data_IF_725050983310
#
_entry.id   IF_725050983310
#
_cell.length_a   1.000
_cell.length_b   1.000
_cell.length_c   1.000
_cell.angle_alpha   90.00
_cell.angle_beta   90.00
_cell.angle_gamma   90.00
#
_symmetry.space_group_name_H-M   'P 1'
#
loop_
_entity.id
_entity.type
_entity.pdbx_description
1 polymer ?
#
# COMPACT_ATOMS: atom_id res chain seq x y z
N UNK A 1 1.50 -1.18 -33.53
CA UNK A 1 1.16 -0.81 -32.36
C UNK A 1 2.28 -1.54 -31.54
N UNK A 2 3.12 -1.23 -30.26
CA UNK A 2 3.11 -2.25 -29.66
C UNK A 2 3.51 -1.95 -28.30
N UNK A 3 3.43 -3.09 -27.50
CA UNK A 3 3.42 -3.17 -25.81
C UNK A 3 4.47 -3.44 -25.20
N UNK A 4 4.90 -3.12 -24.12
CA UNK A 4 6.39 -3.03 -23.64
C UNK A 4 5.86 -3.03 -21.92
N UNK A 5 6.27 -4.06 -21.03
CA UNK A 5 6.21 -3.95 -19.64
C UNK A 5 7.69 -4.82 -19.25
N UNK A 6 8.66 -4.11 -19.84
CA UNK A 6 9.92 -4.14 -19.10
C UNK A 6 10.26 -3.14 -19.32
N UNK A 7 10.32 -3.16 -17.58
CA UNK A 7 10.63 -1.82 -17.01
C UNK A 7 9.87 -2.36 -15.04
N UNK A 8 10.15 -1.06 -14.42
CA UNK A 8 10.45 -1.54 -13.18
C UNK A 8 8.49 -1.95 -12.44
N UNK A 9 7.87 -2.84 -11.84
CA UNK A 9 6.72 -2.75 -11.32
C UNK A 9 6.15 -3.48 -12.90
N UNK A 10 6.72 -3.29 -14.43
CA UNK A 10 5.76 -3.83 -15.67
C UNK A 10 5.51 -5.12 -15.59
N UNK A 11 4.05 -5.66 -15.72
CA UNK A 11 3.45 -6.49 -15.91
C UNK A 11 2.31 -6.30 -16.94
N UNK A 12 2.40 -7.05 -18.11
CA UNK A 12 1.47 -7.97 -18.84
C UNK A 12 1.80 -8.78 -19.84
N UNK A 13 0.83 -9.87 -20.00
CA UNK A 13 1.34 -10.90 -20.98
C UNK A 13 0.64 -10.47 -22.25
N UNK A 14 1.47 -10.16 -23.88
CA UNK A 14 0.48 -9.95 -24.89
C UNK A 14 0.18 -11.26 -26.11
N UNK A 15 -0.55 -11.62 -26.07
CA UNK A 15 -1.62 -12.74 -26.20
C UNK A 15 -2.30 -11.92 -28.17
N UNK A 16 -2.34 -11.04 -28.48
CA UNK A 16 -2.89 -10.38 -29.76
C UNK A 16 -2.81 -8.75 -29.91
N UNK A 17 -1.76 -8.26 -30.99
CA UNK A 17 -1.43 -6.73 -31.52
C UNK A 17 -1.90 -6.74 -32.89
N UNK A 18 -2.73 -7.35 -33.82
CA UNK A 18 -3.01 -7.28 -34.79
C UNK A 18 -3.82 -6.23 -35.55
N UNK A 19 -5.10 -6.29 -34.29
CA UNK A 19 -6.19 -5.71 -34.71
C UNK A 19 -6.10 -4.16 -33.58
N UNK A 20 -6.25 -2.56 -33.30
CA UNK A 20 -6.40 -1.94 -32.97
C UNK A 20 -8.04 -1.77 -31.73
N UNK A 21 -8.68 -2.50 -32.49
CA UNK A 21 -10.50 -2.72 -31.82
C UNK A 21 -10.26 -4.13 -31.30
N UNK A 22 -9.08 -4.96 -31.20
CA UNK A 22 -9.36 -6.33 -30.87
C UNK A 22 -7.88 -6.64 -30.13
N UNK A 23 -7.19 -5.97 -28.80
CA UNK A 23 -5.87 -5.25 -28.61
C UNK A 23 -6.05 -7.12 -26.93
N UNK A 24 -5.53 -8.17 -27.35
CA UNK A 24 -6.06 -9.28 -26.37
C UNK A 24 -4.82 -9.27 -26.09
N UNK A 25 -4.68 -9.19 -24.42
CA UNK A 25 -3.94 -9.14 -23.34
C UNK A 25 -4.20 -10.37 -22.12
N UNK A 26 -3.07 -10.73 -20.97
CA UNK A 26 -3.24 -11.59 -20.08
C UNK A 26 -2.37 -11.06 -19.57
N UNK A 27 -2.31 -11.19 -17.83
CA UNK A 27 -1.47 -10.54 -16.38
C UNK A 27 -1.12 -12.04 -16.33
N UNK A 28 0.48 -11.28 -16.18
CA UNK A 28 1.50 -12.50 -15.81
C UNK A 28 1.04 -13.01 -14.50
N UNK A 29 1.44 -14.07 -13.37
CA UNK A 29 0.91 -14.51 -12.20
C UNK A 29 2.52 -13.78 -11.52
N UNK A 30 2.43 -13.93 -10.50
CA UNK A 30 3.65 -13.56 -9.38
C UNK A 30 4.45 -14.75 -9.07
N UNK A 31 5.75 -14.51 -9.41
CA UNK A 31 6.59 -15.51 -9.26
C UNK A 31 6.86 -16.79 -8.55
N UNK A 32 6.32 -17.68 -8.94
CA UNK A 32 6.36 -18.85 -7.70
C UNK A 32 5.01 -18.48 -6.82
N UNK A 33 3.64 -18.30 -7.51
CA UNK A 33 2.46 -18.13 -6.94
C UNK A 33 1.44 -18.47 -7.79
N UNK A 34 -0.12 -18.46 -7.61
CA UNK A 34 -1.14 -18.48 -8.07
C UNK A 34 -1.44 -16.54 -8.41
N UNK A 35 -1.01 -16.00 -7.63
CA UNK A 35 -1.66 -14.82 -7.49
C UNK A 35 -1.60 -13.56 -8.82
N UNK A 36 -2.36 -12.96 -8.94
CA UNK A 36 -2.36 -12.35 -10.15
C UNK A 36 -3.77 -11.18 -9.80
N UNK A 37 -3.17 -10.12 -10.32
CA UNK A 37 -4.15 -8.79 -10.32
C UNK A 37 -3.68 -7.56 -10.67
N UNK A 38 -1.98 -7.46 -10.02
CA UNK A 38 -1.33 -6.10 -10.68
C UNK A 38 -1.30 -5.99 -12.23
N UNK A 39 -1.42 -5.17 -13.23
CA UNK A 39 -0.91 -5.10 -14.17
C UNK A 39 -0.43 -3.55 -14.82
N UNK A 40 0.89 -2.89 -15.07
CA UNK A 40 1.09 -1.97 -15.71
C UNK A 40 1.98 -2.02 -16.91
N UNK A 41 1.83 -1.90 -18.06
CA UNK A 41 2.55 -1.53 -19.59
C UNK A 41 2.32 -0.17 -20.42
N UNK A 42 3.06 -0.05 -21.22
CA UNK A 42 2.99 0.86 -21.98
C UNK A 42 2.45 0.36 -23.39
N UNK A 43 1.28 1.04 -24.04
CA UNK A 43 0.85 0.93 -25.24
C UNK A 43 1.61 2.13 -25.96
N UNK A 44 2.22 1.73 -27.39
CA UNK A 44 2.56 2.73 -28.54
C UNK A 44 1.93 2.19 -29.78
N UNK A 45 1.03 3.19 -29.86
CA UNK A 45 0.04 3.23 -30.97
C UNK A 45 -0.26 5.08 -31.73
N UNK A 46 -1.25 4.54 -32.30
CA UNK A 46 -1.27 6.03 -33.56
C UNK A 46 -2.48 7.22 -32.45
N UNK A 47 -2.25 8.14 -32.50
CA UNK A 47 -2.94 9.06 -31.53
C UNK A 47 -4.22 9.33 -32.55
N UNK A 48 -5.50 9.87 -31.93
CA UNK A 48 -6.60 9.34 -32.01
C UNK A 48 -7.29 8.78 -32.99
N UNK A 49 -7.13 7.32 -32.19
CA UNK A 49 -7.49 6.17 -33.23
C UNK A 49 -7.88 5.65 -31.83
N UNK A 50 -9.30 5.05 -32.45
CA UNK A 50 -9.91 4.16 -30.91
C UNK A 50 -8.87 2.42 -31.09
N UNK A 51 -8.87 2.73 -29.32
CA UNK A 51 -8.34 1.01 -29.44
C UNK A 51 -9.28 0.27 -28.59
N UNK A 52 -9.50 -0.89 -28.41
CA UNK A 52 -10.24 -1.63 -27.36
C UNK A 52 -9.24 -2.57 -26.99
N UNK A 53 -8.81 -2.64 -25.69
CA UNK A 53 -7.98 -3.63 -24.80
C UNK A 53 -9.08 -4.18 -23.98
N UNK A 54 -8.30 -6.14 -24.53
CA UNK A 54 -9.03 -6.61 -23.37
C UNK A 54 -7.80 -7.53 -22.42
N UNK A 55 -8.45 -7.34 -21.44
CA UNK A 55 -7.29 -8.31 -20.80
C UNK A 55 -8.21 -9.12 -20.01
N UNK A 56 -7.78 -10.59 -20.11
CA UNK A 56 -8.58 -11.73 -20.46
C UNK A 56 -8.17 -12.58 -18.85
N UNK A 57 -9.51 -13.46 -18.86
CA UNK A 57 -8.99 -14.85 -17.57
C UNK A 57 -8.84 -14.14 -15.99
N UNK A 58 -9.30 -12.70 -16.15
CA UNK A 58 -9.80 -12.11 -15.06
C UNK A 58 -10.80 -12.48 -13.97
N UNK A 59 -11.52 -13.43 -14.20
CA UNK A 59 -12.38 -14.79 -13.55
C UNK A 59 -11.40 -15.21 -12.70
N UNK A 60 -10.63 -15.65 -13.02
CA UNK A 60 -9.47 -16.29 -12.04
C UNK A 60 -8.18 -15.53 -11.41
N UNK A 61 -8.12 -14.06 -11.35
CA UNK A 61 -7.56 -13.35 -11.02
C UNK A 61 -7.67 -13.33 -9.13
N UNK A 62 -6.67 -13.05 -8.38
CA UNK A 62 -6.98 -13.57 -6.83
C UNK A 62 -8.02 -12.51 -6.37
N UNK A 63 -8.43 -11.42 -6.83
CA UNK A 63 -9.61 -10.79 -6.18
C UNK A 63 -10.85 -10.25 -7.77
N UNK A 64 -11.82 -11.37 -7.80
CA UNK A 64 -12.48 -11.58 -8.90
C UNK A 64 -13.37 -10.02 -9.22
N UNK A 65 -13.76 -9.84 -7.42
CA UNK A 65 -14.72 -8.78 -7.30
C UNK A 65 -13.78 -7.74 -7.22
N UNK A 66 -12.90 -7.45 -7.55
CA UNK A 66 -11.93 -6.41 -7.58
C UNK A 66 -12.21 -5.91 -9.18
N UNK A 67 -12.45 -6.86 -9.71
CA UNK A 67 -12.86 -5.94 -11.54
C UNK A 67 -14.84 -5.08 -11.82
N UNK A 68 -15.49 -5.46 -10.48
CA UNK A 68 -16.58 -4.93 -10.53
C UNK A 68 -16.66 -3.39 -10.07
N UNK A 69 -16.95 -2.74 -10.83
CA UNK A 69 -16.89 -1.36 -11.23
C UNK A 69 -15.71 -0.79 -11.53
N UNK A 70 -14.59 -1.66 -11.31
CA UNK A 70 -13.43 -0.95 -11.34
C UNK A 70 -12.86 -0.43 -12.89
N UNK A 71 -11.74 0.77 -12.88
CA UNK A 71 -11.59 1.89 -14.04
C UNK A 71 -9.75 1.61 -13.78
N UNK A 72 -9.60 0.80 -14.86
CA UNK A 72 -7.83 1.26 -14.97
C UNK A 72 -7.32 2.94 -14.98
N UNK A 73 -6.13 2.85 -14.58
CA UNK A 73 -5.39 4.04 -14.87
C UNK A 73 -4.49 4.42 -15.97
N UNK A 74 -4.76 5.29 -16.32
CA UNK A 74 -3.51 5.35 -17.64
C UNK A 74 -3.08 6.63 -17.22
N UNK A 75 -1.80 7.02 -18.27
CA UNK A 75 -1.05 8.07 -18.30
C UNK A 75 -0.15 8.02 -19.34
N UNK A 76 0.04 9.64 -19.88
CA UNK A 76 0.85 9.69 -21.15
C UNK A 76 2.00 10.42 -20.66
N UNK A 77 2.94 10.73 -19.56
CA UNK A 77 3.98 11.47 -18.50
C UNK A 77 4.10 10.56 -17.86
N UNK A 78 3.53 9.73 -17.17
CA UNK A 78 3.89 8.91 -16.01
C UNK A 78 3.85 9.97 -14.95
N UNK A 79 3.28 11.45 -14.70
CA UNK A 79 3.29 12.21 -13.16
C UNK A 79 1.78 12.21 -13.18
N UNK A 80 1.04 12.44 -14.10
CA UNK A 80 -0.43 12.76 -14.04
C UNK A 80 -1.36 11.42 -13.99
N UNK A 81 -1.92 10.95 -13.95
CA UNK A 81 -2.96 9.31 -13.44
C UNK A 81 -4.16 9.65 -13.82
N UNK A 82 -4.69 9.21 -14.37
CA UNK A 82 -6.16 8.90 -14.63
C UNK A 82 -6.85 8.59 -14.55
N UNK A 83 -8.39 7.57 -14.22
CA UNK A 83 -8.96 6.45 -15.05
C UNK A 83 -9.40 6.51 -16.61
N UNK A 84 -9.90 5.39 -17.08
CA UNK A 84 -9.92 5.29 -18.63
C UNK A 84 -11.49 4.12 -18.24
N UNK A 85 -12.34 4.08 -19.31
CA UNK A 85 -13.95 3.92 -18.96
C UNK A 85 -13.08 2.65 -19.49
N UNK A 86 -13.77 1.54 -18.37
CA UNK A 86 -13.52 0.12 -18.49
C UNK A 86 -14.57 -0.27 -18.15
N UNK A 87 -15.11 -1.53 -18.66
CA UNK A 87 -15.66 -2.46 -17.66
C UNK A 87 -15.63 -4.15 -17.82
N UNK A 88 -16.04 -5.05 -16.72
CA UNK A 88 -15.39 -5.83 -16.67
C UNK A 88 -16.93 -6.95 -17.41
N UNK A 89 -16.69 -7.73 -18.31
CA UNK A 89 -17.64 -8.81 -18.58
C UNK A 89 -17.01 -9.97 -19.47
N UNK A 90 -17.68 -11.31 -19.33
CA UNK A 90 -17.33 -12.29 -19.39
C UNK A 90 -15.88 -12.76 -19.20
N UNK A 91 -15.30 -12.66 -18.35
CA UNK A 91 -14.03 -12.49 -17.69
C UNK A 91 -12.86 -11.79 -18.02
N UNK A 92 -13.29 -10.79 -18.76
CA UNK A 92 -12.41 -10.03 -19.50
C UNK A 92 -12.42 -8.69 -18.63
N UNK A 93 -11.65 -7.59 -18.62
CA UNK A 93 -11.67 -6.18 -18.42
C UNK A 93 -11.44 -5.89 -20.12
N UNK A 94 -12.28 -5.26 -20.26
CA UNK A 94 -12.71 -4.18 -21.74
C UNK A 94 -11.96 -2.76 -21.38
N UNK A 95 -11.25 -2.18 -22.03
CA UNK A 95 -11.04 -0.84 -21.86
C UNK A 95 -11.03 -0.66 -23.52
N UNK A 96 -11.51 0.93 -23.81
CA UNK A 96 -12.27 1.26 -24.82
C UNK A 96 -11.26 2.69 -24.11
N UNK A 97 -10.33 3.10 -25.55
CA UNK A 97 -9.51 4.13 -25.34
C UNK A 97 -8.92 4.36 -26.60
N UNK A 98 -9.04 5.76 -26.66
CA UNK A 98 -8.31 6.82 -27.66
C UNK A 98 -7.20 7.88 -27.30
N UNK A 99 -6.54 7.30 -27.64
CA UNK A 99 -4.96 7.82 -27.07
C UNK A 99 -5.02 9.01 -27.75
N UNK A 100 -4.33 10.37 -27.09
CA UNK A 100 -4.29 11.63 -27.90
C UNK A 100 -2.58 12.00 -27.94
N UNK A 101 -1.37 11.10 -27.35
CA UNK A 101 -0.54 10.79 -27.81
C UNK A 101 -0.17 9.28 -27.93
N UNK A 102 1.13 9.30 -28.88
CA UNK A 102 1.60 8.06 -28.98
C UNK A 102 1.73 7.31 -27.94
N UNK A 103 2.65 7.63 -26.92
CA UNK A 103 2.45 6.48 -26.00
C UNK A 103 2.09 6.87 -24.65
N UNK A 104 1.03 5.90 -24.14
CA UNK A 104 0.16 5.74 -22.99
C UNK A 104 0.72 4.62 -22.34
N UNK A 105 0.45 4.68 -20.56
CA UNK A 105 1.16 3.56 -20.24
C UNK A 105 -0.28 3.17 -19.27
N UNK A 106 -0.55 1.85 -19.01
CA UNK A 106 -2.06 2.05 -18.44
C UNK A 106 -1.45 1.03 -16.97
N UNK A 107 -2.19 1.35 -15.54
CA UNK A 107 -1.48 0.21 -14.50
C UNK A 107 -3.49 -0.38 -13.86
N UNK A 108 -2.85 -0.78 -12.89
CA UNK A 108 -3.71 -1.66 -11.83
C UNK A 108 -4.19 -0.27 -11.00
N UNK A 109 -2.82 0.59 -10.54
CA UNK A 109 -3.13 1.92 -9.74
C UNK A 109 -2.17 2.44 -10.32
N UNK A 110 -1.91 4.32 -9.93
CA UNK A 110 -0.97 4.98 -9.85
C UNK A 110 0.57 4.47 -9.43
N UNK A 111 1.80 3.96 -10.21
CA UNK A 111 2.98 2.76 -10.12
C UNK A 111 3.31 4.11 -8.98
N UNK A 112 4.40 3.16 -8.35
CA UNK A 112 5.71 3.76 -7.85
C UNK A 112 6.64 3.17 -7.33
N UNK A 113 7.66 3.40 -8.38
CA UNK A 113 8.87 2.57 -9.01
C UNK A 113 9.73 3.10 -7.62
N UNK A 114 10.48 1.14 -7.84
CA UNK A 114 12.18 1.67 -6.48
C UNK A 114 13.00 2.75 -6.80
N UNK A 115 12.82 3.11 -8.13
CA UNK A 115 13.65 4.82 -8.00
C UNK A 115 12.85 6.45 -7.30
N UNK A 116 11.81 5.97 -7.24
CA UNK A 116 10.95 7.30 -6.69
C UNK A 116 11.28 6.66 -5.08
N UNK A 117 11.52 4.98 -4.31
CA UNK A 117 11.58 4.94 -3.14
C UNK A 117 12.44 5.27 -2.90
N UNK A 118 14.03 4.85 -3.44
CA UNK A 118 15.42 5.15 -2.86
C UNK A 118 15.41 7.00 -3.04
N UNK A 119 14.76 7.80 -4.06
CA UNK A 119 14.62 9.56 -3.58
C UNK A 119 13.96 9.31 -2.27
N UNK A 120 12.67 8.92 -2.02
CA UNK A 120 11.90 9.40 -1.00
C UNK A 120 13.03 9.28 0.11
N UNK A 121 13.63 7.66 0.55
CA UNK A 121 14.36 7.14 1.60
C UNK A 121 15.78 8.61 1.66
N UNK A 122 16.36 9.01 0.30
CA UNK A 122 17.71 9.59 0.43
C UNK A 122 17.39 11.44 0.43
N UNK A 123 15.64 11.66 0.38
CA UNK A 123 15.38 12.95 0.88
C UNK A 123 15.06 12.97 2.33
N UNK A 124 14.24 12.21 2.78
CA UNK A 124 14.25 11.61 4.35
C UNK A 124 15.22 12.15 5.07
N UNK A 125 16.41 11.15 4.72
CA UNK A 125 17.70 10.75 5.50
C UNK A 125 18.42 12.57 5.35
N UNK A 126 17.96 13.13 4.57
CA UNK A 126 18.74 14.89 4.96
C UNK A 126 18.18 15.44 5.67
N UNK A 127 17.06 15.49 6.43
CA UNK A 127 16.65 16.13 7.52
C UNK A 127 17.27 15.57 8.47
N UNK A 128 17.97 16.46 9.74
CA UNK A 128 18.64 16.18 11.00
C UNK A 128 18.46 15.12 11.72
N UNK A 129 17.01 15.13 11.62
CA UNK A 129 15.91 14.51 12.75
C UNK A 129 16.11 13.14 12.43
N UNK A 130 16.03 12.63 10.83
CA UNK A 130 15.97 11.42 10.53
C UNK A 130 17.25 10.87 10.06
N UNK A 131 17.21 9.50 10.97
CA UNK A 131 18.39 8.32 10.87
C UNK A 131 17.47 7.29 9.68
N UNK A 132 18.63 6.81 8.62
CA UNK A 132 18.11 5.63 7.66
C UNK A 132 19.06 4.60 8.05
N UNK A 133 18.42 3.46 8.16
CA UNK A 133 19.43 2.01 8.44
C UNK A 133 18.81 1.21 7.57
N UNK A 134 20.18 0.43 6.91
CA UNK A 134 19.97 -1.18 6.12
C UNK A 134 19.37 -2.25 7.02
N UNK A 135 18.14 -2.60 7.79
CA UNK A 135 18.40 -3.71 8.73
C UNK A 135 18.49 -5.50 7.80
N UNK A 136 18.83 -5.04 6.24
CA UNK A 136 19.51 -6.44 6.21
C UNK A 136 18.95 -6.53 4.64
N UNK A 137 18.86 -7.50 3.40
CA UNK A 137 18.75 -7.45 2.20
C UNK A 137 17.09 -8.32 1.79
N UNK A 138 16.61 -7.71 1.05
CA UNK A 138 15.79 -8.72 0.31
C UNK A 138 16.35 -9.58 -0.62
N UNK A 139 14.75 -11.11 -1.15
CA UNK A 139 16.29 -12.19 -1.90
C UNK A 139 16.75 -11.81 -3.21
N UNK A 140 16.51 -10.76 -3.79
CA UNK A 140 17.37 -10.58 -4.72
C UNK A 140 18.68 -9.58 -4.54
N UNK A 141 18.65 -9.08 -3.07
CA UNK A 141 19.78 -8.08 -3.10
C UNK A 141 19.49 -7.03 -2.69
N UNK A 142 17.96 -6.43 -2.82
CA UNK A 142 17.57 -4.97 -1.95
C UNK A 142 17.82 -4.87 -1.46
N UNK A 143 17.86 -3.17 -0.62
CA UNK A 143 17.76 -2.82 0.69
C UNK A 143 16.68 -3.48 1.57
N UNK A 144 16.61 -3.53 3.15
CA UNK A 144 15.36 -3.57 3.65
C UNK A 144 15.50 -2.42 4.62
N UNK A 145 15.20 -1.13 4.15
CA UNK A 145 15.39 0.74 4.78
C UNK A 145 14.43 0.35 5.85
N UNK A 146 14.84 0.98 7.02
CA UNK A 146 13.99 1.61 7.88
C UNK A 146 14.60 3.13 8.31
N UNK A 147 13.11 4.29 8.27
CA UNK A 147 13.60 5.69 8.62
C UNK A 147 12.98 5.76 9.89
N UNK A 148 14.28 5.79 10.89
CA UNK A 148 14.04 6.33 12.45
C UNK A 148 14.03 8.08 12.62
N UNK A 149 12.81 8.66 12.98
CA UNK A 149 12.57 9.91 12.73
C UNK A 149 11.97 10.42 14.31
N UNK A 150 13.08 11.47 14.95
CA UNK A 150 13.09 11.78 16.12
C UNK A 150 13.80 11.40 17.28
N UNK A 151 14.58 11.66 17.89
CA UNK A 151 15.19 11.23 18.90
C UNK A 151 14.93 10.28 19.87
N UNK A 152 15.32 9.28 20.05
CA UNK A 152 14.97 8.05 21.27
C UNK A 152 15.26 8.39 22.75
N UNK A 153 14.03 8.41 23.33
CA UNK A 153 14.21 8.47 24.65
C UNK A 153 13.31 7.64 25.58
N UNK A 154 13.67 7.80 26.75
CA UNK A 154 12.73 6.30 27.35
C UNK A 154 10.73 6.87 28.16
N UNK A 155 10.84 8.04 27.70
CA UNK A 155 9.28 8.52 27.90
C UNK A 155 8.90 8.96 26.52
N UNK A 156 9.54 8.81 25.49
CA UNK A 156 8.77 9.27 24.39
C UNK A 156 8.12 7.49 23.93
N UNK A 157 7.00 7.84 22.75
CA UNK A 157 6.31 6.47 22.57
C UNK A 157 6.83 5.44 21.15
N UNK A 158 7.18 4.81 20.83
CA UNK A 158 7.40 3.88 19.52
C UNK A 158 6.59 3.97 18.45
N UNK A 159 6.59 4.62 17.61
CA UNK A 159 5.13 4.20 16.63
C UNK A 159 5.94 3.79 15.17
N UNK A 160 5.35 2.38 14.73
CA UNK A 160 6.04 1.97 13.96
C UNK A 160 4.64 1.76 12.57
N UNK A 161 5.77 1.84 11.50
CA UNK A 161 4.25 2.20 10.27
C UNK A 161 4.95 1.72 9.20
N UNK A 162 4.41 0.39 8.78
CA UNK A 162 4.98 -0.42 7.52
C UNK A 162 4.06 -0.36 6.63
N UNK A 163 4.61 -0.18 5.23
CA UNK A 163 3.53 -0.08 4.01
C UNK A 163 4.16 -1.36 2.70
N UNK A 164 2.96 -1.78 1.86
CA UNK A 164 3.32 -2.37 0.87
C UNK A 164 4.18 -3.75 0.89
N UNK A 165 3.64 -4.33 1.97
CA UNK A 165 3.95 -5.79 2.44
C UNK A 165 3.50 -6.87 0.79
N UNK A 166 2.45 -6.18 0.30
CA UNK A 166 2.11 -6.86 -1.42
C UNK A 166 2.48 -5.64 -2.10
N UNK A 167 3.39 -6.18 -3.14
CA UNK A 167 3.90 -4.88 -4.04
C UNK A 167 2.80 -4.47 -4.83
N UNK A 168 1.84 -4.72 -5.39
CA UNK A 168 1.15 -4.17 -6.13
C UNK A 168 -0.35 -2.81 -5.71
N UNK A 169 -0.15 -3.16 -4.16
CA UNK A 169 -0.38 -1.75 -3.13
C UNK A 169 -0.35 -0.85 -3.11
N UNK A 170 0.47 0.22 -4.26
CA UNK A 170 1.24 1.10 -4.32
C UNK A 170 0.46 2.01 -3.68
N UNK A 171 -0.47 2.23 -3.17
CA UNK A 171 -1.40 3.76 -2.67
C UNK A 171 -0.44 3.53 -1.82
N UNK A 172 -0.21 2.63 -0.51
CA UNK A 172 0.48 2.24 0.82
C UNK A 172 2.05 3.17 0.88
N UNK A 173 2.75 3.25 0.05
CA UNK A 173 3.85 3.80 -0.15
C UNK A 173 3.60 5.71 -0.80
N UNK A 174 2.62 5.62 -1.62
CA UNK A 174 2.42 6.72 -1.58
C UNK A 174 2.11 7.45 -0.34
N UNK A 175 1.02 6.94 0.15
CA UNK A 175 0.65 7.04 1.72
C UNK A 175 1.50 7.14 2.80
N UNK A 176 2.71 6.55 2.72
CA UNK A 176 3.88 7.04 3.33
C UNK A 176 5.03 8.00 3.37
N UNK A 177 5.13 8.51 1.58
CA UNK A 177 5.26 9.93 0.75
C UNK A 177 4.52 10.57 1.67
N UNK A 178 3.36 11.19 1.92
CA UNK A 178 2.67 12.04 2.08
C UNK A 178 2.63 12.24 3.67
N UNK A 179 2.51 10.71 4.66
CA UNK A 179 3.08 10.70 5.88
C UNK A 179 4.66 11.97 6.37
N UNK A 180 5.47 11.22 5.38
CA UNK A 180 7.06 11.75 5.74
C UNK A 180 7.19 12.95 5.48
N UNK A 181 6.54 13.62 4.41
CA UNK A 181 6.12 14.83 4.01
C UNK A 181 5.87 15.81 5.10
N UNK A 182 4.47 15.77 5.97
CA UNK A 182 4.44 16.18 6.61
C UNK A 182 4.99 15.94 8.28
N UNK A 183 5.47 14.99 8.28
CA UNK A 183 6.36 14.66 9.67
C UNK A 183 7.80 15.21 9.57
N UNK A 184 8.39 15.50 8.47
CA UNK A 184 9.61 16.18 8.60
C UNK A 184 9.23 17.87 8.12
N UNK A 185 8.12 18.06 7.75
CA UNK A 185 7.93 20.01 7.46
C UNK A 185 8.43 20.28 9.25
N UNK A 186 8.95 21.26 9.57
CA UNK A 186 9.71 22.08 10.49
C UNK A 186 8.59 23.12 10.67
N UNK A 187 7.99 23.72 10.43
CA UNK A 187 6.30 24.30 10.02
C UNK A 187 5.79 23.84 10.56
N UNK A 188 5.74 22.29 10.51
CA UNK A 188 4.03 21.18 10.71
C UNK A 188 3.84 21.91 12.22
N UNK A 189 2.72 22.02 13.33
CA UNK A 189 2.71 21.86 14.59
C UNK A 189 2.44 20.83 14.78
N UNK A 190 1.52 20.14 14.23
CA UNK A 190 1.38 18.74 14.55
C UNK A 190 2.56 17.60 14.47
N UNK A 191 3.08 17.85 13.67
CA UNK A 191 4.56 17.02 13.53
C UNK A 191 5.84 17.53 14.73
N UNK A 192 6.04 18.39 15.18
CA UNK A 192 7.04 19.24 16.56
C UNK A 192 5.74 18.65 17.61
N UNK A 193 4.65 18.18 17.85
CA UNK A 193 3.86 18.11 19.42
C UNK A 193 4.09 16.71 18.63
N UNK A 194 4.35 15.75 17.83
CA UNK A 194 4.59 14.34 18.41
C UNK A 194 6.09 13.79 18.19
N UNK A 195 6.91 14.73 17.46
CA UNK A 195 8.02 14.11 17.74
C UNK A 195 8.65 14.66 19.17
N UNK A 196 8.12 15.80 19.84
CA UNK A 196 8.22 15.83 21.18
C UNK A 196 7.88 14.42 22.10
N UNK A 197 6.83 13.42 21.56
CA UNK A 197 6.41 12.78 22.32
C UNK A 197 6.18 11.36 21.79
N UNK A 198 7.06 11.17 20.69
CA UNK A 198 7.05 9.76 20.26
C UNK A 198 8.24 9.66 18.98
N UNK A 199 8.53 8.87 18.59
CA UNK A 199 9.74 8.77 18.17
C UNK A 199 9.02 7.37 16.68
N UNK A 200 9.40 7.91 15.20
CA UNK A 200 8.55 7.11 14.34
C UNK A 200 9.50 6.37 14.03
N UNK A 201 9.34 5.00 13.69
CA UNK A 201 9.78 4.12 12.75
C UNK A 201 8.90 3.96 11.41
N UNK A 202 9.74 3.77 10.29
CA UNK A 202 9.00 4.03 9.22
C UNK A 202 9.30 3.26 8.09
N UNK A 203 8.82 1.85 7.26
CA UNK A 203 9.60 1.43 6.23
C UNK A 203 7.97 1.09 5.00
N UNK A 204 8.89 2.87 4.34
CA UNK A 204 7.54 2.66 3.03
C UNK A 204 7.72 1.48 2.10
N UNK A 205 8.51 0.81 2.19
CA UNK A 205 8.28 -0.66 1.12
C UNK A 205 8.68 -1.84 1.79
N UNK A 206 7.89 -2.60 2.10
CA UNK A 206 8.26 -3.96 3.14
C UNK A 206 8.45 -4.88 1.69
N UNK A 207 8.34 -4.38 0.86
CA UNK A 207 8.34 -5.99 -0.91
C UNK A 207 9.31 -5.14 -1.87
N UNK A 208 10.61 -4.49 -2.42
CA UNK A 208 11.03 -4.27 -3.15
C UNK A 208 10.93 -5.02 -4.17
N UNK A 209 11.54 -6.55 -3.68
CA UNK A 209 11.62 -7.49 -4.79
C UNK A 209 10.02 -7.22 -5.93
N UNK A 210 8.99 -7.57 -4.68
CA UNK A 210 7.88 -7.58 -6.10
C UNK A 210 7.31 -6.66 -6.56
N UNK A 211 7.91 -5.31 -5.80
CA UNK A 211 7.48 -4.43 -6.45
C UNK A 211 8.12 -4.10 -7.97
N UNK A 212 9.34 -4.29 -8.12
CA UNK A 212 10.19 -4.21 -9.40
C UNK A 212 9.87 -5.19 -10.49
N UNK A 213 9.49 -6.19 -9.78
CA UNK A 213 8.69 -7.48 -10.63
C UNK A 213 7.48 -7.64 -11.02
N UNK A 214 6.40 -6.12 -10.50
CA UNK A 214 5.45 -5.53 -10.78
C UNK A 214 4.63 -7.18 -10.49
N UNK A 215 4.74 -8.09 -9.58
CA UNK A 215 3.82 -8.60 -8.65
C UNK A 215 2.29 -7.73 -8.12
N UNK A 216 1.34 -8.77 -7.44
CA UNK A 216 0.25 -8.01 -6.62
C UNK A 216 0.69 -8.48 -5.03
N UNK A 217 0.78 -9.86 -4.57
CA UNK A 217 1.04 -10.23 -3.51
C UNK A 217 1.83 -10.89 -2.84
N UNK A 218 2.96 -11.16 -3.53
CA UNK A 218 4.33 -11.93 -3.10
C UNK A 218 5.77 -11.07 -3.31
N UNK A 219 6.53 -11.58 -1.97
CA UNK A 219 8.14 -11.38 -2.76
C UNK A 219 8.20 -12.15 -3.94
N UNK A 220 9.69 -11.97 -3.85
CA UNK A 220 10.63 -12.96 -4.72
C UNK A 220 10.20 -14.42 -4.91
N UNK A 221 10.17 -14.78 -3.61
CA UNK A 221 9.84 -16.76 -3.74
C UNK A 221 8.32 -16.68 -3.43
N UNK A 222 7.40 -16.01 -3.84
CA UNK A 222 6.05 -16.35 -3.89
C UNK A 222 5.31 -16.48 -2.63
N UNK A 223 6.21 -15.57 -1.39
CA UNK A 223 5.83 -15.72 -0.39
C UNK A 223 4.78 -14.68 -0.03
N UNK A 224 3.85 -14.38 0.42
CA UNK A 224 3.20 -13.68 0.98
C UNK A 224 3.07 -12.82 2.24
N UNK A 225 4.22 -11.93 2.33
CA UNK A 225 4.69 -11.27 3.72
C UNK A 225 3.64 -11.34 4.77
N UNK A 226 2.61 -10.68 4.75
CA UNK A 226 1.38 -10.28 5.49
C UNK A 226 0.89 -11.60 6.01
N UNK A 227 1.35 -13.17 5.80
CA UNK A 227 1.16 -13.94 6.59
C UNK A 227 2.57 -14.65 7.29
N UNK A 228 3.52 -14.42 7.71
CA UNK A 228 4.64 -14.46 7.95
C UNK A 228 5.14 -13.94 9.37
N UNK A 229 4.17 -12.88 9.93
CA UNK A 229 4.66 -12.62 11.13
C UNK A 229 5.08 -13.09 12.16
N UNK A 230 4.39 -14.49 12.53
CA UNK A 230 4.22 -15.43 13.54
C UNK A 230 5.90 -16.15 13.77
N UNK A 231 6.14 -16.42 12.64
CA UNK A 231 7.37 -17.59 12.07
C UNK A 231 8.23 -17.23 11.07
N UNK A 232 9.02 -15.75 10.48
CA UNK A 232 9.64 -15.60 9.69
C UNK A 232 10.85 -16.01 9.61
N UNK A 233 11.43 -16.47 8.53
CA UNK A 233 12.87 -16.83 8.26
C UNK A 233 13.54 -15.69 6.87
N UNK A 234 15.08 -16.15 7.07
CA UNK A 234 15.67 -15.16 6.45
C UNK A 234 16.00 -15.80 5.16
N UNK A 235 15.09 -17.43 4.75
CA UNK A 235 15.25 -17.81 3.28
C UNK A 235 13.90 -17.40 2.68
N UNK A 236 12.90 -16.94 3.28
CA UNK A 236 11.44 -16.90 2.87
C UNK A 236 10.92 -15.54 3.01
N UNK A 237 11.26 -15.13 3.89
CA UNK A 237 10.71 -13.89 4.28
C UNK A 237 11.87 -12.84 5.15
N UNK A 238 12.99 -12.96 4.79
CA UNK A 238 13.78 -11.78 5.30
C UNK A 238 13.04 -10.61 5.89
N UNK A 239 12.58 -9.67 4.78
CA UNK A 239 11.71 -8.70 4.62
C UNK A 239 10.77 -8.12 6.44
N UNK A 240 10.49 -9.60 6.49
CA UNK A 240 9.51 -9.53 7.75
C UNK A 240 10.30 -9.67 9.16
N UNK A 241 11.80 -10.73 8.71
CA UNK A 241 12.41 -11.46 9.35
C UNK A 241 13.19 -9.97 10.39
N UNK A 242 13.70 -9.23 9.69
CA UNK A 242 14.73 -8.03 9.96
C UNK A 242 13.86 -6.81 10.65
N UNK A 243 12.25 -6.26 10.26
CA UNK A 243 11.24 -5.84 10.85
C UNK A 243 11.31 -5.80 11.68
N UNK A 244 10.79 -7.26 12.50
CA UNK A 244 10.07 -7.77 13.65
C UNK A 244 11.16 -7.97 14.64
N UNK A 245 12.90 -8.43 13.76
CA UNK A 245 13.80 -8.22 14.98
C UNK A 245 14.05 -6.32 15.21
N UNK A 246 13.89 -5.77 14.65
CA UNK A 246 14.12 -4.20 14.71
C UNK A 246 12.72 -3.97 15.92
N UNK A 247 11.42 -4.01 15.56
CA UNK A 247 10.77 -4.17 16.48
C UNK A 247 10.47 -4.65 18.21
N UNK A 248 11.64 -5.58 18.12
CA UNK A 248 12.03 -6.31 19.43
C UNK A 248 12.73 -5.77 20.15
N UNK A 249 13.93 -4.83 19.13
CA UNK A 249 15.28 -4.12 20.04
C UNK A 249 14.63 -2.63 20.61
N UNK A 250 13.44 -1.87 19.88
CA UNK A 250 13.12 -1.04 19.96
C UNK A 250 11.75 -0.59 20.74
N UNK A 251 10.83 -1.75 21.06
CA UNK A 251 9.72 -1.84 21.73
C UNK A 251 8.63 -1.12 20.80
N UNK A 252 7.32 -1.39 20.24
CA UNK A 252 6.08 -0.93 19.97
C UNK A 252 4.91 -0.32 20.81
N UNK A 253 4.62 0.36 20.82
CA UNK A 253 3.55 1.48 21.06
C UNK A 253 2.15 1.60 20.11
N UNK A 254 2.49 2.26 19.43
CA UNK A 254 1.19 2.00 18.27
C UNK A 254 2.09 1.12 16.64
N UNK A 255 1.31 -0.15 16.04
CA UNK A 255 1.55 -0.17 14.82
C UNK A 255 0.66 0.20 13.60
N UNK A 256 1.09 1.13 12.67
CA UNK A 256 0.33 0.89 11.54
C UNK A 256 0.72 0.29 10.26
N UNK A 257 0.05 -0.55 9.62
CA UNK A 257 0.33 -1.56 8.43
C UNK A 257 -0.66 -0.89 7.59
N UNK A 258 -0.17 -0.56 6.33
CA UNK A 258 -0.68 0.08 4.92
C UNK A 258 -1.02 -0.40 4.19
N UNK A 259 -2.40 -0.49 3.54
CA UNK A 259 -2.21 -2.00 2.39
C UNK A 259 -3.45 -1.35 1.57
N UNK A 260 -3.40 -2.22 0.54
CA UNK A 260 -5.15 -1.33 -0.18
C UNK A 260 -5.62 -2.75 -0.75
N UNK A 261 -7.01 -2.16 -0.68
CA UNK A 261 -8.17 -3.27 -1.28
C UNK A 261 -8.80 -3.60 -2.48
N UNK A 262 -8.30 -4.24 -2.94
CA UNK A 262 -9.35 -4.20 -4.38
C UNK A 262 -10.64 -4.27 -4.86
N UNK A 263 -11.61 -4.88 -3.75
CA UNK A 263 -12.96 -5.09 -3.99
C UNK A 263 -14.09 -3.62 -3.51
N UNK A 264 -13.50 -3.51 -2.11
CA UNK A 264 -14.15 -2.64 -1.33
C UNK A 264 -13.90 -0.67 -1.62
N UNK A 265 -14.84 -0.33 -2.24
CA UNK A 265 -14.61 1.16 -2.53
C UNK A 265 -14.41 2.26 -1.48
N UNK A 266 -13.96 1.76 0.16
CA UNK A 266 -13.86 2.26 1.17
C UNK A 266 -12.26 2.38 1.39
N UNK A 267 -11.92 3.75 2.14
CA UNK A 267 -11.07 3.92 3.27
C UNK A 267 -11.40 3.26 4.30
N UNK A 268 -10.57 1.83 5.31
CA UNK A 268 -11.05 1.39 6.69
C UNK A 268 -10.27 0.92 7.62
N UNK A 269 -10.16 0.69 8.35
CA UNK A 269 -9.15 0.46 9.44
C UNK A 269 -9.34 -1.46 10.03
N UNK A 270 -9.00 -2.16 9.76
CA UNK A 270 -8.76 -3.65 10.29
C UNK A 270 -7.98 -3.71 11.52
N UNK A 271 -9.02 -4.05 13.00
CA UNK A 271 -7.82 -3.68 14.32
C UNK A 271 -7.50 -5.20 14.60
N UNK A 272 -7.52 -5.45 16.21
CA UNK A 272 -6.77 -6.23 16.67
C UNK A 272 -7.78 -7.11 17.38
N UNK A 273 -9.25 -6.96 17.45
CA UNK A 273 -10.43 -7.53 18.11
C UNK A 273 -10.19 -8.57 18.56
N UNK A 274 -9.78 -9.96 17.58
CA UNK A 274 -9.66 -11.16 17.73
C UNK A 274 -8.45 -11.65 18.38
N UNK A 275 -7.69 -10.78 18.93
CA UNK A 275 -5.92 -11.07 19.41
C UNK A 275 -6.35 -11.17 21.15
N UNK A 276 -5.38 -12.77 21.53
CA UNK A 276 -5.76 -13.07 22.65
C UNK A 276 -5.93 -11.88 23.86
N UNK A 277 -4.72 -11.45 23.80
CA UNK A 277 -4.42 -9.84 24.82
C UNK A 277 -5.53 -8.59 24.37
N UNK A 278 -6.65 -8.56 23.58
CA UNK A 278 -7.10 -7.63 23.67
C UNK A 278 -7.63 -7.55 24.99
N UNK A 279 -7.85 -6.14 25.12
CA UNK A 279 -8.49 -5.71 26.59
C UNK A 279 -8.97 -4.34 26.08
N UNK A 280 -10.44 -3.65 26.96
CA UNK A 280 -10.51 -2.62 27.06
C UNK A 280 -10.05 -1.29 26.83
N UNK A 281 -8.52 -1.31 27.19
CA UNK A 281 -7.52 -0.32 26.69
C UNK A 281 -7.39 -0.07 25.81
N UNK A 282 -7.06 -1.56 24.59
CA UNK A 282 -6.42 -1.35 23.21
C UNK A 282 -8.09 -1.13 22.67
N UNK A 283 -9.12 -1.80 22.88
CA UNK A 283 -10.79 -1.12 22.34
C UNK A 283 -10.63 0.31 22.21
N UNK A 284 -10.22 0.66 24.03
CA UNK A 284 -10.54 2.51 23.42
C UNK A 284 -9.59 2.99 22.80
N UNK A 285 -8.49 2.73 22.64
CA UNK A 285 -7.54 3.31 22.33
C UNK A 285 -7.97 2.94 20.44
N UNK A 286 -8.53 1.96 19.88
CA UNK A 286 -8.89 2.07 18.92
C UNK A 286 -10.41 2.83 18.72
N UNK A 287 -10.82 2.76 18.80
CA UNK A 287 -12.29 3.72 19.01
C UNK A 287 -12.03 5.36 18.91
N UNK A 288 -10.72 5.62 19.90
CA UNK A 288 -10.30 7.10 20.02
C UNK A 288 -9.69 7.26 18.41
N UNK A 289 -8.77 6.59 17.96
CA UNK A 289 -8.44 6.62 16.56
C UNK A 289 -9.15 6.60 15.43
N UNK A 290 -9.91 6.36 15.41
CA UNK A 290 -11.16 5.92 14.65
C UNK A 290 -11.76 7.00 14.25
N UNK A 291 -12.39 7.54 15.97
CA UNK A 291 -12.91 9.10 16.13
C UNK A 291 -12.41 9.87 15.98
N UNK A 292 -10.49 10.15 15.82
CA UNK A 292 -9.88 11.06 14.91
C UNK A 292 -10.08 11.44 13.96
N UNK A 293 -9.57 10.39 13.21
CA UNK A 293 -9.86 9.68 11.80
C UNK A 293 -11.25 10.72 11.21
N UNK A 294 -12.33 9.92 11.40
CA UNK A 294 -13.41 10.57 11.16
C UNK A 294 -13.74 12.16 11.50
N UNK A 295 -13.44 12.51 12.24
CA UNK A 295 -13.10 14.12 12.64
C UNK A 295 -12.23 15.15 11.51
N UNK A 296 -10.93 14.07 11.11
CA UNK A 296 -10.14 14.60 10.60
C UNK A 296 -10.35 14.72 9.33
N UNK A 297 -10.74 14.25 8.40
CA UNK A 297 -10.83 13.48 6.93
C UNK A 297 -12.18 12.99 6.55
N UNK A 298 -12.65 13.62 5.66
CA UNK A 298 -14.12 12.69 5.25
C UNK A 298 -13.34 11.50 3.97
N UNK A 299 -12.08 11.11 3.63
CA UNK A 299 -11.75 9.92 3.44
C UNK A 299 -12.26 8.75 4.35
N UNK A 300 -12.39 9.05 5.27
CA UNK A 300 -12.20 8.04 6.17
C UNK A 300 -13.96 7.69 6.60
N UNK A 301 -14.17 6.17 6.72
CA UNK A 301 -15.51 5.52 7.24
C UNK A 301 -15.14 4.37 7.88
N UNK A 302 -16.00 4.10 8.53
CA UNK A 302 -15.81 2.86 9.70
C UNK A 302 -17.38 1.55 9.69
N UNK A 303 -18.11 2.11 8.29
CA UNK A 303 -19.44 1.24 7.98
C UNK A 303 -19.10 -0.03 7.44
N UNK A 304 -18.08 0.05 5.91
CA UNK A 304 -17.47 -0.99 5.52
C UNK A 304 -16.83 -1.65 5.76
N UNK A 305 -16.26 -2.50 5.69
CA UNK A 305 -14.60 -3.25 6.31
C UNK A 305 -15.04 -4.60 6.28
N UNK A 306 -13.61 -5.41 6.35
CA UNK A 306 -13.82 -6.73 6.63
C UNK A 306 -14.81 -7.05 8.26
N UNK A 307 -15.09 -8.41 8.10
CA UNK A 307 -15.79 -8.87 9.42
C UNK A 307 -14.80 -8.80 10.54
N UNK A 308 -15.41 -8.66 11.56
CA UNK A 308 -14.49 -8.64 12.96
C UNK A 308 -14.50 -10.15 13.29
N UNK A 309 -13.08 -10.69 13.73
CA UNK A 309 -12.42 -11.65 14.25
C UNK A 309 -13.54 -11.85 15.31
N UNK A 310 -13.92 -13.17 16.41
CA UNK A 310 -14.29 -13.52 17.70
C UNK A 310 -13.31 -13.10 18.31
N UNK A 311 -13.34 -13.19 19.61
CA UNK A 311 -12.37 -13.01 20.69
C UNK A 311 -11.46 -13.87 20.86
N UNK A 312 -10.12 -14.14 21.14
CA UNK A 312 -8.98 -15.32 20.96
C UNK A 312 -8.67 -16.18 19.13
N UNK A 313 -9.74 -15.29 18.60
CA UNK A 313 -9.82 -16.33 16.79
C UNK A 313 -8.71 -15.13 15.91
N UNK A 314 -8.14 -14.49 16.51
CA UNK A 314 -7.43 -13.78 15.20
C UNK A 314 -6.35 -14.63 14.57
N UNK A 315 -6.10 -14.54 13.51
CA UNK A 315 -5.10 -14.57 12.94
C UNK A 315 -3.49 -14.21 12.93
N UNK A 316 -2.86 -14.78 13.96
CA UNK A 316 -1.38 -14.56 14.39
C UNK A 316 -0.41 -14.04 13.45
N UNK A 317 -0.53 -14.69 12.18
CA UNK A 317 0.33 -14.48 11.34
C UNK A 317 0.23 -13.13 10.35
N UNK A 318 -1.05 -12.66 10.52
CA UNK A 318 -0.95 -11.50 10.28
C UNK A 318 -0.14 -10.46 10.72
N UNK A 319 0.03 -9.19 10.09
CA UNK A 319 1.11 -8.08 10.90
C UNK A 319 0.70 -7.44 12.01
N UNK A 320 -0.71 -6.95 11.86
CA UNK A 320 -1.59 -6.34 12.87
C UNK A 320 -1.88 -7.24 14.01
N UNK A 321 -2.14 -8.28 13.87
CA UNK A 321 -2.61 -8.63 14.91
C UNK A 321 -1.42 -9.59 15.58
N UNK A 322 -0.20 -10.11 15.03
CA UNK A 322 0.90 -10.38 16.07
C UNK A 322 1.81 -9.58 16.24
N UNK A 323 2.06 -8.65 15.96
CA UNK A 323 2.41 -7.27 16.78
C UNK A 323 1.41 -6.31 17.62
N UNK A 324 0.22 -6.23 17.38
CA UNK A 324 -0.50 -5.98 18.48
C UNK A 324 -0.86 -6.93 19.79
N UNK A 325 -0.72 -8.34 19.49
CA UNK A 325 -0.39 -9.45 20.35
C UNK A 325 1.31 -9.30 21.10
N UNK A 326 2.04 -9.08 20.40
CA UNK A 326 3.37 -9.19 20.65
C UNK A 326 3.89 -8.21 22.05
N UNK A 327 3.48 -7.24 21.65
CA UNK A 327 3.72 -5.62 22.09
C UNK A 327 2.40 -4.80 23.11
N UNK A 328 1.19 -6.11 23.01
CA UNK A 328 0.21 -5.16 23.61
C UNK A 328 -0.08 -3.71 23.30
N UNK A 329 -0.37 -2.93 22.33
CA UNK A 329 0.19 -1.92 21.62
C UNK A 329 -1.06 -1.58 20.29
N UNK A 330 -1.85 -0.75 20.50
CA UNK A 330 -2.59 -0.43 19.32
C UNK A 330 -2.29 -0.83 18.13
N UNK A 331 -3.02 -1.30 17.56
CA UNK A 331 -2.48 -2.21 16.17
C UNK A 331 -4.00 -1.84 14.54
N UNK A 332 -3.12 -1.59 13.79
CA UNK A 332 -4.57 -1.50 12.75
C UNK A 332 -3.66 -1.81 11.47
N UNK A 333 -4.57 -2.44 10.58
CA UNK A 333 -4.36 -2.99 9.43
C UNK A 333 -5.08 -1.56 8.65
N UNK A 334 -4.26 -0.74 7.96
CA UNK A 334 -5.54 0.43 7.23
C UNK A 334 -5.53 0.12 6.03
N UNK A 335 -6.65 -0.22 5.18
CA UNK A 335 -6.77 -0.24 3.62
C UNK A 335 -7.18 0.71 3.01
N UNK A 336 -7.08 0.76 1.73
CA UNK A 336 -7.33 2.13 0.80
C UNK A 336 -7.77 1.64 -0.47
N UNK A 337 -8.55 2.13 -1.27
CA UNK A 337 -9.48 1.13 -2.57
C UNK A 337 -8.51 1.46 -3.68
N UNK A 338 -8.64 0.36 -4.60
CA UNK A 338 -8.21 0.04 -5.33
C UNK A 338 -9.12 1.04 -6.55
N UNK A 339 -10.46 0.80 -6.25
CA UNK A 339 -11.49 1.73 -7.23
C UNK A 339 -11.56 3.02 -6.72
N UNK A 340 -12.26 3.34 -6.23
CA UNK A 340 -12.42 4.71 -5.69
C UNK A 340 -13.17 4.96 -4.20
N UNK A 341 -13.04 5.93 -3.27
CA UNK A 341 -14.07 6.10 -2.33
C UNK A 341 -15.38 6.25 -2.54
N UNK A 342 -16.28 5.33 -2.50
CA UNK A 342 -17.76 5.65 -2.85
C UNK A 342 -18.35 6.98 -2.07
N UNK A 343 -18.05 7.11 -0.99
CA UNK A 343 -18.63 8.09 -0.21
C UNK A 343 -18.06 9.74 -0.75
N UNK A 344 -16.82 9.36 -1.27
CA UNK A 344 -16.34 11.12 -1.97
C UNK A 344 -15.55 10.65 -3.05
N UNK A 345 -17.15 10.66 -4.65
CA UNK A 345 -16.42 9.78 -5.87
C UNK A 345 -15.99 10.71 -6.28
N UNK A 346 -14.48 10.77 -6.96
CA UNK A 346 -13.63 11.23 -7.99
C UNK A 346 -13.78 10.33 -8.98
N UNK A 347 -15.23 11.08 -10.32
CA UNK A 347 -14.98 10.26 -11.61
C UNK A 347 -13.72 10.11 -12.73
N UNK A 348 -12.80 10.82 -12.40
CA UNK A 348 -11.69 11.59 -13.15
C UNK A 348 -10.57 10.64 -12.95
N UNK A 349 -10.43 10.59 -11.49
CA UNK A 349 -8.62 10.05 -10.41
C UNK A 349 -9.10 8.76 -10.06
N UNK A 350 -10.62 8.71 -9.55
CA UNK A 350 -10.96 7.94 -8.61
C UNK A 350 -10.13 8.17 -6.79
N UNK A 351 -9.70 7.02 -6.22
CA UNK A 351 -8.64 6.84 -5.81
C UNK A 351 -7.17 6.69 -6.23
N UNK A 352 -6.46 7.97 -5.32
CA UNK A 352 -5.70 7.79 -6.53
C UNK A 352 -4.10 8.26 -5.42
N UNK A 353 -2.72 8.71 -6.32
CA UNK A 353 -1.87 8.78 -5.32
C UNK A 353 -1.48 10.00 -4.75
N UNK A 354 -2.47 11.09 -5.24
CA UNK A 354 -2.74 11.91 -4.82
C UNK A 354 -3.86 12.59 -3.52
N UNK A 355 -4.59 11.42 -3.12
CA UNK A 355 -5.42 10.77 -2.04
C UNK A 355 -4.86 10.07 -0.99
N UNK A 356 -4.26 8.90 -1.43
CA UNK A 356 -2.88 8.39 -1.05
C UNK A 356 -2.18 9.42 0.10
N UNK A 357 -1.66 10.22 -0.46
CA UNK A 357 -0.96 11.16 -0.17
C UNK A 357 -1.22 11.71 1.18
N UNK A 358 -2.47 12.62 0.97
CA UNK A 358 -3.52 12.94 1.92
C UNK A 358 -3.75 12.67 3.16
N UNK A 359 -3.97 11.44 2.74
CA UNK A 359 -4.51 10.08 3.64
C UNK A 359 -3.59 10.38 4.70
N UNK A 360 -2.27 9.92 4.33
CA UNK A 360 -1.38 9.62 4.91
C UNK A 360 -0.75 11.06 5.99
N UNK A 361 -1.30 12.49 5.65
CA UNK A 361 -0.94 13.14 6.36
C UNK A 361 -2.09 13.47 7.29
N UNK A 362 -3.31 13.32 7.04
CA UNK A 362 -4.76 13.33 7.58
C UNK A 362 -4.04 12.04 8.87
N UNK A 363 -3.76 10.88 8.33
CA UNK A 363 -3.44 10.56 9.52
C UNK A 363 -2.67 10.45 10.60
N UNK A 364 -1.60 11.20 10.43
CA UNK A 364 -0.63 11.30 11.15
C UNK A 364 -1.12 12.64 11.74
N UNK A 365 -2.20 13.11 11.72
CA UNK A 365 -3.23 14.43 12.43
C UNK A 365 -3.75 13.10 13.57
N UNK A 366 -4.30 12.28 13.06
CA UNK A 366 -4.94 11.36 14.08
C UNK A 366 -4.12 10.50 15.19
N UNK A 367 -2.84 10.58 15.11
CA UNK A 367 -1.89 10.07 15.52
C UNK A 367 -1.79 10.89 16.92
N UNK A 368 -1.73 12.38 16.58
CA UNK A 368 -1.72 12.92 17.77
C UNK A 368 -2.74 13.31 18.72
N UNK A 369 -3.87 12.93 18.56
CA UNK A 369 -4.94 12.48 19.37
C UNK A 369 -4.59 11.46 20.36
N UNK A 370 -3.89 10.22 19.98
CA UNK A 370 -4.12 9.03 20.17
C UNK A 370 -2.36 9.22 21.29
N UNK A 371 -1.62 9.64 21.18
CA UNK A 371 -0.01 9.43 21.65
C UNK A 371 0.28 9.29 22.55
N UNK A 372 -0.50 10.31 23.38
CA UNK A 372 -0.57 10.70 25.67
C UNK A 372 -1.60 9.78 25.62
N UNK A 373 -1.84 8.51 25.11
CA UNK A 373 -2.43 7.38 25.45
C UNK A 373 -2.22 6.12 25.42
N UNK A 374 -1.26 5.76 24.64
CA UNK A 374 -0.70 4.76 24.14
C UNK A 374 0.17 3.74 25.32
N UNK A 375 0.50 4.28 26.22
CA UNK A 375 0.95 3.41 27.12
C UNK A 375 0.80 4.43 28.71
#
# INVERSE_FOLDING_TARGET
>A
MKISSNFDSGNINVVSLNEPLDIQLEINKDNESDFFQWFHFRLESTPFLLHKLHINGLDKSAYPEGWDDYHAVASYDRQTWFRVPSRFENGSLIIDFEPEYAHTYFAYFTPYSYERHLDLLYWAQSHDICEIETLGETLDGRDISVLTIGEPSDDKKRIWITARQHPGETMAEWFVEGLLHKLLDDEDPHAAALLSKAVFHIVPNMNPDGSVRGHLRTNAAGVNLNREWQTPSLEKSPEVYHVLHKMRETGVDMYLDIHGDEALPYNFVAGSEGNPSYDERIKGLEDDFKAALLTITPEFQDEFGYDKDAPGEANLTVASNAVGEAFKALAYTVEMPFKDNANLPDPYYGWSDRRSYQFGQDTLAAIACVVDKLR
#
